data_IF_705691771137
#
_entry.id   IF_705691771137
#
_cell.length_a   1.000
_cell.length_b   1.000
_cell.length_c   1.000
_cell.angle_alpha   90.00
_cell.angle_beta   90.00
_cell.angle_gamma   90.00
#
_symmetry.space_group_name_H-M   'P 1'
#
loop_
_entity.id
_entity.type
_entity.pdbx_description
1 polymer ?
#
# COMPACT_ATOMS: atom_id res chain seq x y z
N UNK A 1 29.78 -15.38 -14.07
CA UNK A 1 27.79 -15.40 -14.52
C UNK A 1 27.26 -13.91 -13.75
N UNK A 2 27.24 -13.38 -14.61
CA UNK A 2 26.14 -11.72 -14.13
C UNK A 2 24.78 -12.19 -14.16
N UNK A 3 23.99 -12.21 -13.54
CA UNK A 3 22.77 -12.72 -13.57
C UNK A 3 22.35 -11.63 -13.96
N UNK A 4 21.42 -11.20 -15.80
CA UNK A 4 21.26 -10.10 -15.73
C UNK A 4 19.85 -9.19 -15.55
N UNK A 5 19.98 -8.27 -14.29
CA UNK A 5 18.64 -7.93 -13.61
C UNK A 5 17.68 -7.51 -14.84
N UNK A 6 16.80 -8.30 -14.90
CA UNK A 6 15.26 -7.68 -15.56
C UNK A 6 14.96 -6.30 -15.53
N UNK A 7 15.36 -5.47 -16.41
CA UNK A 7 15.21 -3.95 -16.06
C UNK A 7 13.77 -3.48 -15.28
N UNK A 8 13.05 -3.55 -14.47
CA UNK A 8 12.47 -3.27 -13.86
C UNK A 8 11.63 -2.48 -14.79
N UNK A 9 9.95 -2.74 -14.97
CA UNK A 9 9.36 -1.84 -16.08
C UNK A 9 9.18 -0.22 -15.58
N UNK A 10 9.41 0.64 -16.15
CA UNK A 10 9.36 2.06 -15.58
C UNK A 10 8.42 2.49 -15.25
N UNK A 11 8.50 2.51 -13.54
CA UNK A 11 6.99 2.33 -12.89
C UNK A 11 6.42 3.74 -13.28
N UNK A 12 4.96 3.33 -13.77
CA UNK A 12 3.78 4.50 -13.92
C UNK A 12 3.92 5.60 -12.82
N UNK A 13 4.40 7.00 -13.05
CA UNK A 13 4.15 8.13 -11.96
C UNK A 13 2.44 8.09 -11.03
N UNK A 14 2.72 7.72 -9.96
CA UNK A 14 2.42 7.80 -8.55
C UNK A 14 1.64 8.68 -8.49
N UNK A 15 0.27 9.13 -9.20
CA UNK A 15 -0.81 10.39 -8.36
C UNK A 15 -0.61 10.48 -7.00
N UNK A 16 -0.44 11.82 -6.75
CA UNK A 16 -0.78 12.49 -5.26
C UNK A 16 -1.63 11.83 -4.29
N UNK A 17 -1.11 10.46 -3.42
CA UNK A 17 -1.83 9.74 -2.09
C UNK A 17 -2.61 10.92 -1.44
N UNK A 18 -3.58 10.34 -1.83
CA UNK A 18 -4.93 10.79 -1.03
C UNK A 18 -5.43 10.11 0.08
N UNK A 19 -5.88 10.46 1.52
CA UNK A 19 -6.34 9.83 2.44
C UNK A 19 -7.80 10.59 2.73
N UNK A 20 -8.49 9.82 2.74
CA UNK A 20 -9.80 9.81 3.19
C UNK A 20 -9.89 9.85 4.64
N UNK A 21 -10.22 11.27 5.56
CA UNK A 21 -9.92 11.99 7.03
C UNK A 21 -11.63 11.35 7.54
N UNK A 22 -12.68 10.69 7.12
CA UNK A 22 -13.15 9.71 7.68
C UNK A 22 -12.58 8.42 8.10
N UNK A 23 -12.30 7.80 7.52
CA UNK A 23 -11.19 6.38 7.69
C UNK A 23 -10.88 5.90 9.32
N UNK A 24 -11.12 5.43 10.18
CA UNK A 24 -10.39 5.76 11.61
C UNK A 24 -8.44 5.39 11.02
N UNK A 25 -8.32 4.17 10.12
CA UNK A 25 -7.30 4.27 9.19
C UNK A 25 -6.06 5.42 8.81
N UNK A 26 -7.12 6.37 8.44
CA UNK A 26 -6.62 7.41 7.60
C UNK A 26 -5.76 8.58 8.55
N UNK A 27 -7.23 8.73 9.26
CA UNK A 27 -6.77 9.23 10.83
C UNK A 27 -5.56 8.98 11.57
N UNK A 28 -4.99 8.02 11.52
CA UNK A 28 -4.05 7.05 11.83
C UNK A 28 -2.42 6.95 11.16
N UNK A 29 -2.67 7.50 10.09
CA UNK A 29 -1.50 7.38 8.91
C UNK A 29 0.31 7.45 9.75
N UNK A 30 -0.03 8.50 10.57
CA UNK A 30 1.61 8.56 10.74
C UNK A 30 1.91 7.92 11.91
N UNK A 31 1.20 7.56 12.48
CA UNK A 31 1.48 6.51 13.25
C UNK A 31 1.95 5.28 13.04
N UNK A 32 1.00 4.56 12.00
CA UNK A 32 1.01 3.18 11.32
C UNK A 32 2.28 3.16 10.56
N UNK A 33 2.37 4.46 9.80
CA UNK A 33 3.60 4.45 8.52
C UNK A 33 4.88 4.60 9.46
N UNK A 34 5.16 5.78 10.80
CA UNK A 34 5.91 5.32 12.31
C UNK A 34 6.78 3.99 12.33
N UNK A 35 5.10 3.28 12.80
CA UNK A 35 5.04 2.01 13.16
C UNK A 35 6.12 0.94 12.38
N UNK A 36 5.24 0.71 10.56
CA UNK A 36 5.97 0.47 9.57
C UNK A 36 7.79 0.58 9.40
N UNK A 37 7.95 1.94 9.59
CA UNK A 37 9.16 2.13 9.30
C UNK A 37 10.37 1.17 10.51
N UNK A 38 9.87 1.51 11.88
CA UNK A 38 10.62 1.29 12.81
C UNK A 38 10.65 -0.37 13.22
N UNK A 39 9.37 -0.95 12.77
CA UNK A 39 9.19 -2.37 13.48
C UNK A 39 9.12 -3.40 12.08
N UNK A 40 10.23 -4.53 11.55
CA UNK A 40 9.76 -5.18 10.34
C UNK A 40 8.48 -6.00 10.79
N UNK A 41 7.57 -6.12 11.52
CA UNK A 41 6.44 -6.98 11.87
C UNK A 41 5.84 -5.78 12.70
N UNK A 42 4.30 -5.18 12.23
CA UNK A 42 3.16 -4.74 12.79
C UNK A 42 2.23 -5.46 12.71
N UNK A 43 1.30 -5.22 14.03
CA UNK A 43 0.10 -5.85 13.13
C UNK A 43 -0.98 -4.31 13.73
N UNK A 44 -1.91 -4.48 12.92
CA UNK A 44 -2.80 -3.26 12.55
C UNK A 44 -4.02 -4.09 13.01
N UNK A 45 -4.68 -3.42 14.28
CA UNK A 45 -5.87 -4.10 15.05
C UNK A 45 -6.99 -3.14 14.21
N UNK A 46 -8.44 -3.41 14.05
CA UNK A 46 -9.56 -2.47 13.69
C UNK A 46 -10.62 -3.07 13.69
N UNK A 47 -11.85 -2.49 13.25
CA UNK A 47 -13.61 -2.68 13.18
C UNK A 47 -13.26 -2.76 11.92
N UNK A 48 -14.08 -4.16 10.97
CA UNK A 48 -14.73 -3.86 9.56
C UNK A 48 -15.59 -2.56 9.44
N UNK A 49 -15.00 -1.94 8.23
CA UNK A 49 -14.88 -0.90 7.76
C UNK A 49 -14.13 0.32 7.96
N UNK A 50 -13.00 0.28 9.13
CA UNK A 50 -11.81 0.72 9.23
C UNK A 50 -10.76 1.37 8.74
N UNK A 51 -11.23 0.99 7.05
CA UNK A 51 -10.02 1.17 5.93
C UNK A 51 -9.01 0.18 6.07
N UNK A 52 -8.70 -0.41 6.76
CA UNK A 52 -7.30 -1.24 6.94
C UNK A 52 -7.00 -1.98 5.21
N UNK A 53 -7.87 -2.27 4.45
CA UNK A 53 -7.82 -2.91 3.01
C UNK A 53 -7.28 -2.02 2.14
N UNK A 54 -8.18 -1.07 1.50
CA UNK A 54 -7.55 0.09 0.96
C UNK A 54 -6.75 0.99 1.44
N UNK A 55 -6.12 1.45 2.37
CA UNK A 55 -5.56 2.38 3.17
C UNK A 55 -3.99 2.00 3.35
N UNK A 56 -3.63 0.70 3.97
CA UNK A 56 -2.30 0.02 4.44
C UNK A 56 -1.61 0.07 3.33
N UNK A 57 -2.01 -0.09 1.97
CA UNK A 57 -1.00 -0.65 1.03
C UNK A 57 -0.88 0.93 0.64
N UNK A 58 -1.22 1.98 0.48
CA UNK A 58 -1.38 2.98 -0.21
C UNK A 58 -0.41 4.00 0.83
N UNK A 59 -0.36 3.56 2.26
CA UNK A 59 0.89 4.42 3.46
C UNK A 59 2.02 3.51 3.54
N UNK A 60 2.04 2.06 2.51
CA UNK A 60 3.23 1.60 2.34
C UNK A 60 4.22 1.66 1.05
N UNK A 61 2.90 2.02 0.02
CA UNK A 61 3.26 3.09 -1.20
C UNK A 61 4.06 4.30 -0.99
N UNK A 62 3.58 4.97 -0.06
CA UNK A 62 4.14 6.23 0.43
C UNK A 62 5.55 6.37 1.41
N UNK A 63 6.04 5.28 1.83
CA UNK A 63 7.08 4.84 2.59
C UNK A 63 8.06 4.02 1.58
N UNK A 64 7.67 4.23 0.36
CA UNK A 64 8.48 3.64 -0.70
C UNK A 64 8.92 2.28 -0.94
N UNK A 65 7.90 1.24 -0.31
CA UNK A 65 8.03 -0.17 -0.26
C UNK A 65 7.73 -1.05 -1.55
N UNK A 66 7.62 -0.04 -2.61
CA UNK A 66 6.69 -0.46 -3.70
C UNK A 66 7.35 -0.02 -5.15
N UNK A 67 7.05 -0.14 -6.17
CA UNK A 67 7.97 0.54 -7.79
C UNK A 67 6.81 1.68 -7.65
N UNK A 68 6.77 2.63 -8.20
CA UNK A 68 6.28 3.76 -7.48
C UNK A 68 6.52 4.96 -6.82
N UNK A 69 6.17 6.11 -6.66
CA UNK A 69 6.47 7.12 -5.67
C UNK A 69 8.16 6.95 -4.88
N UNK A 70 8.98 6.91 -5.98
CA UNK A 70 10.24 6.62 -5.71
C UNK A 70 11.24 5.64 -4.91
N UNK A 71 9.79 4.39 -4.70
CA UNK A 71 10.31 3.23 -3.62
C UNK A 71 10.64 2.35 -4.75
N UNK A 72 11.55 1.21 -3.82
CA UNK A 72 12.03 0.07 -4.88
C UNK A 72 10.94 -1.69 -3.87
N UNK A 73 10.89 -2.44 -4.97
CA UNK A 73 10.59 -3.29 -4.52
C UNK A 73 9.07 -3.43 -4.98
N UNK A 74 7.95 -4.70 -4.13
CA UNK A 74 6.73 -5.31 -4.85
C UNK A 74 6.03 -5.36 -3.20
N UNK A 75 4.72 -4.75 -3.19
CA UNK A 75 3.80 -4.75 -1.99
C UNK A 75 2.19 -5.60 -2.33
N UNK A 76 3.19 -6.62 -1.72
CA UNK A 76 1.83 -7.71 -1.84
C UNK A 76 0.82 -7.70 -0.79
N UNK A 77 -0.41 -7.63 -1.65
CA UNK A 77 -1.67 -7.58 -0.25
C UNK A 77 -1.96 -8.83 -0.48
N UNK A 78 -2.03 -9.27 0.29
CA UNK A 78 -3.06 -10.85 -0.32
C UNK A 78 -4.73 -10.52 0.42
N UNK A 79 -5.43 -11.47 0.02
CA UNK A 79 -7.18 -11.43 0.06
C UNK A 79 -7.45 -12.96 -0.07
N UNK A 80 -8.25 -13.71 1.27
CA UNK A 80 -8.41 -14.90 1.46
C UNK A 80 -9.50 -15.21 0.53
N UNK A 81 -10.13 -14.60 -0.54
CA UNK A 81 -10.74 -14.92 -1.43
C UNK A 81 -10.32 -13.98 -2.76
N UNK A 82 -10.00 -14.88 -3.61
CA UNK A 82 -10.25 -14.09 -5.12
C UNK A 82 -11.10 -13.05 -5.52
N UNK A 83 -12.40 -12.85 -5.19
CA UNK A 83 -12.88 -11.36 -5.91
C UNK A 83 -12.97 -10.88 -4.85
N UNK A 84 -12.53 -10.61 -3.22
CA UNK A 84 -11.73 -9.60 -2.54
C UNK A 84 -10.63 -9.29 -3.44
N UNK A 85 -9.78 -10.18 -3.73
CA UNK A 85 -8.44 -9.56 -4.17
C UNK A 85 -8.28 -8.57 -5.30
N UNK A 86 -9.49 -8.65 -6.50
CA UNK A 86 -9.50 -8.33 -7.45
C UNK A 86 -10.27 -6.78 -7.57
N UNK A 87 -11.22 -6.81 -6.72
CA UNK A 87 -12.35 -5.84 -6.21
C UNK A 87 -11.55 -5.02 -5.30
N UNK A 88 -10.54 -4.94 -4.55
CA UNK A 88 -9.73 -4.18 -3.54
C UNK A 88 -8.59 -3.61 -4.08
N UNK A 89 -8.06 -4.29 -5.39
CA UNK A 89 -7.05 -4.06 -6.46
C UNK A 89 -8.04 -2.80 -7.48
N UNK A 90 -9.10 -2.96 -7.87
CA UNK A 90 -9.10 -1.86 -8.82
C UNK A 90 -10.07 -0.67 -8.01
N UNK A 91 -10.29 -0.64 -6.65
CA UNK A 91 -10.61 0.28 -5.85
C UNK A 91 -9.31 1.07 -5.35
N UNK A 92 -8.76 0.81 -5.07
CA UNK A 92 -6.95 1.18 -4.69
C UNK A 92 -6.63 1.51 -5.94
N UNK A 93 -6.86 1.52 -7.09
CA UNK A 93 -6.40 1.87 -8.73
C UNK A 93 -7.11 3.25 -8.48
N UNK A 94 -8.27 3.24 -8.48
CA UNK A 94 -9.37 4.34 -8.69
C UNK A 94 -8.97 5.45 -7.20
N UNK A 95 -8.93 4.90 -6.38
CA UNK A 95 -8.48 5.86 -5.22
C UNK A 95 -6.94 6.71 -5.66
N UNK A 96 -6.21 6.14 -6.38
CA UNK A 96 -4.59 6.46 -6.39
C UNK A 96 -4.59 7.51 -8.08
N UNK A 97 -5.93 7.34 -8.63
CA UNK A 97 -6.25 8.55 -10.25
C UNK A 97 -6.98 9.46 -9.97
#
# INVERSE_FOLDING_TARGET
MSAQRSRAPAAHPVPPIVYPESLPVSARRDEIALAIRDHPVVIVCGETGSGKTTQLPKIALELGRGWGAGGTGLIGHTQPRRIAASSVAQRIAKELN
#
